data_IF_683871141969
#
_entry.id   IF_683871141969
#
_cell.length_a   1.000
_cell.length_b   1.000
_cell.length_c   1.000
_cell.angle_alpha   90.00
_cell.angle_beta   90.00
_cell.angle_gamma   90.00
#
_symmetry.space_group_name_H-M   'P 1'
#
loop_
_entity.id
_entity.type
_entity.pdbx_description
1 polymer ?
#
# COMPACT_ATOMS: atom_id res chain seq x y z
N UNK A 1 -1.69 -10.41 23.85
CA UNK A 1 -1.29 -9.98 22.37
C UNK A 1 -1.76 -11.09 21.36
N UNK A 2 -2.27 -10.54 20.24
CA UNK A 2 -2.86 -12.45 19.32
C UNK A 2 -1.65 -13.33 18.54
N UNK A 3 -2.15 -14.39 18.65
CA UNK A 3 -1.53 -15.21 18.11
C UNK A 3 -2.07 -15.92 17.10
N UNK A 4 -1.75 -16.71 16.04
CA UNK A 4 -2.21 -17.57 15.14
C UNK A 4 -3.21 -18.86 16.32
N UNK A 5 -4.14 -19.00 16.09
CA UNK A 5 -4.62 -20.04 16.65
C UNK A 5 -4.46 -21.66 15.62
N UNK A 6 -4.31 -21.50 14.24
CA UNK A 6 -3.72 -22.92 13.80
C UNK A 6 -3.11 -22.58 12.53
N UNK A 7 -2.66 -23.32 11.62
CA UNK A 7 -2.19 -23.05 10.18
C UNK A 7 -2.54 -21.86 9.51
N UNK A 8 -2.56 -20.72 9.05
CA UNK A 8 -2.97 -19.88 8.06
C UNK A 8 -2.23 -19.74 6.50
N UNK A 9 -3.20 -19.42 5.47
CA UNK A 9 -2.13 -19.39 4.27
C UNK A 9 -2.32 -18.18 4.24
N UNK A 10 -1.31 -17.70 3.29
CA UNK A 10 -1.26 -16.10 2.84
C UNK A 10 -1.99 -15.39 1.74
N UNK A 11 -2.78 -14.49 1.82
CA UNK A 11 -4.06 -13.79 1.21
C UNK A 11 -5.17 -14.63 2.31
N UNK A 12 -5.36 -15.04 3.52
CA UNK A 12 -6.57 -15.30 4.37
C UNK A 12 -6.76 -13.93 4.99
N UNK A 13 -8.05 -13.62 5.09
CA UNK A 13 -9.02 -12.70 6.38
C UNK A 13 -8.92 -13.73 7.35
N UNK A 14 -7.98 -13.30 8.31
CA UNK A 14 -8.30 -14.31 9.84
C UNK A 14 -9.33 -13.97 10.73
N UNK A 15 -10.67 -14.83 10.98
CA UNK A 15 -10.93 -15.10 11.74
C UNK A 15 -11.05 -15.24 12.98
N UNK A 16 -11.92 -15.10 14.09
CA UNK A 16 -11.68 -14.34 15.23
C UNK A 16 -11.40 -16.64 15.37
N UNK A 17 -11.99 -17.41 14.95
CA UNK A 17 -11.27 -18.89 15.17
C UNK A 17 -10.06 -18.87 14.86
N UNK A 18 -9.40 -17.95 14.08
CA UNK A 18 -7.92 -18.11 13.53
C UNK A 18 -7.20 -17.36 14.25
N UNK A 19 -7.36 -16.90 15.66
CA UNK A 19 -6.37 -16.09 16.67
C UNK A 19 -6.88 -16.37 17.98
N UNK A 20 -5.75 -16.77 18.92
CA UNK A 20 -6.11 -16.66 19.91
C UNK A 20 -5.07 -15.71 20.72
N UNK A 21 -5.62 -15.52 21.99
CA UNK A 21 -4.57 -14.58 23.13
C UNK A 21 -3.57 -15.31 23.64
N UNK A 22 -2.21 -15.20 23.64
CA UNK A 22 -1.20 -15.65 24.16
C UNK A 22 -0.64 -14.22 25.05
N UNK A 23 -0.05 -14.72 26.35
CA UNK A 23 0.23 -13.71 27.42
C UNK A 23 2.34 -14.12 26.82
N UNK A 24 2.83 -13.10 26.77
CA UNK A 24 4.62 -12.88 26.79
C UNK A 24 4.62 -12.21 27.63
N UNK A 25 6.02 -12.23 28.41
CA UNK A 25 6.65 -11.17 29.22
C UNK A 25 6.64 -9.99 28.25
N UNK A 26 6.71 -8.59 29.22
CA UNK A 26 6.77 -7.14 28.33
C UNK A 26 8.14 -6.48 27.45
N UNK A 27 9.47 -7.88 27.98
CA UNK A 27 10.34 -7.49 26.97
C UNK A 27 10.79 -8.39 25.79
N UNK A 28 9.56 -9.50 25.49
CA UNK A 28 8.87 -10.45 24.84
C UNK A 28 8.20 -9.99 23.41
N UNK A 29 7.19 -9.25 24.06
CA UNK A 29 6.07 -8.90 22.89
C UNK A 29 6.56 -8.00 21.88
N UNK A 30 6.78 -8.27 20.92
CA UNK A 30 7.26 -7.80 19.20
C UNK A 30 6.57 -6.19 19.27
N UNK A 31 7.30 -5.21 18.63
CA UNK A 31 6.54 -3.71 18.56
C UNK A 31 5.78 -4.67 17.23
N UNK A 32 4.65 -3.19 16.97
CA UNK A 32 3.64 -3.50 16.31
C UNK A 32 2.71 -4.94 16.59
N UNK A 33 3.22 -5.72 17.62
CA UNK A 33 1.72 -7.01 17.68
C UNK A 33 0.34 -6.66 18.50
N UNK A 34 -0.61 -7.51 17.65
CA UNK A 34 -1.23 -7.43 17.32
C UNK A 34 -2.46 -7.68 19.17
N UNK A 35 -3.29 -6.42 19.49
CA UNK A 35 -3.90 -6.05 20.89
C UNK A 35 -5.45 -7.50 20.66
N UNK A 36 -5.78 -8.26 21.71
CA UNK A 36 -7.11 -8.73 21.78
C UNK A 36 -8.02 -7.43 21.39
N UNK A 37 -9.16 -7.65 20.00
CA UNK A 37 -9.97 -6.73 19.77
C UNK A 37 -9.52 -5.48 18.42
N UNK A 38 -8.21 -5.60 17.66
CA UNK A 38 -7.83 -5.18 17.04
C UNK A 38 -8.86 -5.30 15.87
N UNK A 39 -9.42 -4.51 15.28
CA UNK A 39 -10.11 -4.97 13.13
C UNK A 39 -9.34 -5.23 13.02
N UNK A 40 -9.14 -6.78 12.34
CA UNK A 40 -8.11 -7.67 11.41
C UNK A 40 -9.72 -7.63 10.30
N UNK A 41 -10.81 -7.23 10.39
CA UNK A 41 -11.95 -7.35 9.22
C UNK A 41 -11.46 -6.36 7.50
N UNK A 42 -11.16 -7.21 7.01
CA UNK A 42 -10.68 -6.80 5.15
C UNK A 42 -9.01 -7.06 5.61
N UNK A 43 -8.40 -7.21 6.54
CA UNK A 43 -7.26 -7.29 6.74
C UNK A 43 -6.84 -8.53 5.94
N UNK A 44 -5.76 -9.02 4.88
CA UNK A 44 -5.14 -10.27 4.06
C UNK A 44 -3.76 -10.91 5.10
N UNK A 45 -3.58 -11.31 5.01
CA UNK A 45 -2.21 -11.95 5.64
C UNK A 45 -1.43 -11.86 4.47
N UNK A 46 -0.11 -11.46 4.69
CA UNK A 46 1.07 -10.97 3.30
C UNK A 46 1.76 -12.26 3.24
N UNK A 47 1.33 -13.74 4.09
CA UNK A 47 1.73 -14.88 3.81
C UNK A 47 1.53 -15.88 4.71
N UNK A 48 2.09 -17.17 4.71
CA UNK A 48 1.95 -17.90 5.76
C UNK A 48 1.90 -18.31 6.86
N UNK A 49 1.53 -18.05 7.53
CA UNK A 49 1.67 -18.00 9.31
C UNK A 49 1.64 -19.05 9.84
N UNK A 50 2.15 -19.64 10.85
CA UNK A 50 2.47 -20.91 11.96
C UNK A 50 0.96 -20.80 12.88
N UNK A 51 0.83 -22.28 13.29
CA UNK A 51 0.20 -22.38 14.95
C UNK A 51 1.06 -21.33 15.77
N UNK A 52 0.33 -20.44 16.63
CA UNK A 52 1.23 -19.82 18.08
C UNK A 52 2.50 -19.03 17.75
N UNK A 53 2.50 -18.28 16.20
CA UNK A 53 2.96 -17.34 15.70
C UNK A 53 2.51 -15.94 16.18
N UNK A 54 2.87 -15.19 16.99
CA UNK A 54 2.77 -13.81 17.20
C UNK A 54 2.00 -13.02 15.81
N UNK A 55 1.06 -12.63 16.13
CA UNK A 55 0.60 -11.68 15.01
C UNK A 55 1.17 -10.01 15.01
N UNK A 56 2.09 -9.30 14.26
CA UNK A 56 2.17 -8.17 14.19
C UNK A 56 1.26 -7.74 13.03
N UNK A 57 1.20 -6.20 12.81
CA UNK A 57 0.80 -5.32 12.11
C UNK A 57 1.03 -5.88 10.92
N UNK A 58 2.48 -6.29 10.63
CA UNK A 58 3.57 -6.35 9.69
C UNK A 58 3.54 -7.54 8.89
N UNK A 59 2.12 -8.65 9.50
CA UNK A 59 1.57 -9.75 8.74
C UNK A 59 0.56 -9.65 7.77
N UNK A 60 -0.23 -8.52 7.77
CA UNK A 60 -0.91 -7.98 7.04
C UNK A 60 -0.67 -7.36 6.07
N UNK A 61 -0.94 -7.42 4.76
CA UNK A 61 -1.27 -6.36 3.77
C UNK A 61 -2.21 -5.54 4.18
N UNK A 62 -2.15 -4.25 4.75
CA UNK A 62 -3.10 -3.11 5.14
C UNK A 62 -2.74 -2.57 3.72
N UNK A 63 -3.96 -1.55 3.74
CA UNK A 63 -3.87 -0.10 2.74
C UNK A 63 -2.78 0.13 3.69
N UNK A 64 -1.26 0.53 3.62
CA UNK A 64 -0.66 0.72 3.92
C UNK A 64 -0.91 2.01 4.57
N UNK A 65 -0.49 2.20 5.89
CA UNK A 65 -1.02 3.55 7.15
C UNK A 65 -0.76 4.45 6.37
N UNK A 66 -1.54 5.65 5.49
CA UNK A 66 -1.45 6.80 4.95
C UNK A 66 -0.36 7.53 6.16
N UNK A 67 1.00 7.99 6.17
CA UNK A 67 1.01 8.60 7.05
C UNK A 67 0.69 10.04 7.64
N UNK A 68 0.56 10.35 8.42
CA UNK A 68 -0.21 11.14 9.39
C UNK A 68 0.29 12.71 8.25
N UNK A 69 -0.07 13.79 7.98
CA UNK A 69 -0.42 14.55 6.98
C UNK A 69 -0.46 14.08 5.65
N UNK A 70 -0.58 13.09 5.14
CA UNK A 70 -0.65 12.43 3.74
C UNK A 70 -2.47 11.88 3.67
N UNK A 71 -3.01 11.79 2.29
CA UNK A 71 -4.10 11.14 1.91
C UNK A 71 -3.33 10.20 0.84
N UNK A 72 -4.60 9.11 0.79
CA UNK A 72 -4.60 8.04 0.08
C UNK A 72 -5.23 8.55 -1.80
N UNK A 73 -4.45 9.42 -2.49
CA UNK A 73 -4.67 9.72 -3.44
C UNK A 73 -4.89 9.05 -4.63
N UNK A 74 -5.75 8.66 -5.71
CA UNK A 74 -5.65 7.74 -6.71
C UNK A 74 -5.50 8.54 -7.82
N UNK A 75 -4.71 7.88 -8.79
CA UNK A 75 -4.40 8.73 -10.37
C UNK A 75 -4.02 7.78 -11.42
N UNK A 76 -4.60 7.60 -12.32
CA UNK A 76 -4.24 6.92 -13.38
C UNK A 76 -2.94 6.66 -14.44
N UNK A 77 -2.90 6.15 -14.83
CA UNK A 77 -1.45 6.47 -15.61
C UNK A 77 -2.41 5.50 -17.22
N UNK A 78 -1.84 6.19 -18.69
CA UNK A 78 -2.60 5.28 -19.56
C UNK A 78 -1.97 3.95 -20.11
N UNK A 79 -0.74 3.75 -19.31
CA UNK A 79 -0.54 2.42 -19.71
C UNK A 79 -0.41 1.81 -18.46
N UNK A 80 -0.75 0.76 -18.95
CA UNK A 80 -1.60 -0.57 -17.55
C UNK A 80 -0.39 -1.37 -17.19
N UNK A 81 0.65 -1.72 -17.92
CA UNK A 81 1.65 -2.67 -17.80
C UNK A 81 2.65 -2.24 -16.82
N UNK A 82 2.30 -0.24 -16.38
CA UNK A 82 3.05 0.12 -15.41
C UNK A 82 2.96 -0.19 -14.36
N UNK A 83 2.06 -0.77 -13.69
CA UNK A 83 1.25 -0.92 -12.79
C UNK A 83 2.16 -2.55 -12.42
N UNK A 84 1.89 -3.19 -13.25
CA UNK A 84 2.75 -4.64 -13.35
C UNK A 84 3.90 -4.67 -12.59
N UNK A 85 4.79 -3.22 -12.44
CA UNK A 85 6.48 -3.34 -12.46
C UNK A 85 6.34 -2.86 -11.30
N UNK A 86 5.42 -2.46 -10.68
CA UNK A 86 5.10 -1.56 -9.20
C UNK A 86 4.91 -2.51 -7.95
N UNK A 87 5.34 -2.21 -6.89
CA UNK A 87 5.51 -3.03 -5.62
C UNK A 87 4.20 -2.03 -4.91
N UNK A 88 3.10 -2.35 -3.99
CA UNK A 88 2.90 -1.41 -2.80
C UNK A 88 4.52 -0.80 -1.56
N UNK A 89 4.86 -0.37 -1.21
CA UNK A 89 5.76 0.21 -0.88
C UNK A 89 6.69 1.04 -1.75
N UNK A 90 6.89 0.99 -2.83
CA UNK A 90 7.73 1.20 -3.84
C UNK A 90 7.44 3.20 -3.75
N UNK A 91 8.43 3.28 -4.18
CA UNK A 91 8.46 5.16 -4.08
C UNK A 91 9.11 5.37 -5.45
N UNK A 92 8.00 6.40 -6.02
CA UNK A 92 7.63 6.71 -7.25
C UNK A 92 8.41 8.41 -7.68
N UNK A 93 8.61 8.96 -8.63
CA UNK A 93 8.88 10.06 -9.52
C UNK A 93 7.69 10.27 -9.88
N UNK A 94 7.19 11.52 -9.83
CA UNK A 94 5.61 11.55 -10.90
C UNK A 94 6.34 12.62 -11.70
N UNK A 95 5.66 12.46 -12.91
CA UNK A 95 5.65 13.71 -14.27
C UNK A 95 4.75 14.07 -14.78
N UNK A 96 4.03 14.61 -15.08
CA UNK A 96 3.28 15.59 -16.30
C UNK A 96 3.80 16.30 -17.85
N UNK A 97 3.67 15.38 -18.81
CA UNK A 97 3.31 15.71 -20.01
C UNK A 97 2.06 16.38 -20.67
N UNK A 98 2.50 17.31 -21.11
CA UNK A 98 0.89 18.14 -22.13
C UNK A 98 1.65 17.25 -23.74
N UNK A 99 0.75 17.22 -25.13
CA UNK A 99 1.28 17.29 -26.33
C UNK A 99 2.19 18.18 -26.75
N UNK A 100 2.23 19.50 -25.88
CA UNK A 100 3.12 20.85 -26.56
C UNK A 100 3.90 21.34 -25.44
N UNK A 101 4.27 20.68 -24.24
CA UNK A 101 5.25 21.14 -23.07
C UNK A 101 5.73 19.31 -22.68
N UNK A 102 7.24 19.79 -22.82
CA UNK A 102 8.11 18.53 -21.99
C UNK A 102 7.67 18.46 -20.48
N UNK A 103 7.92 17.05 -20.46
CA UNK A 103 7.56 16.30 -19.26
C UNK A 103 8.24 17.46 -18.07
N UNK A 104 7.56 17.70 -16.99
CA UNK A 104 7.46 18.30 -15.55
C UNK A 104 7.51 17.45 -14.72
N UNK A 105 8.48 17.74 -13.41
CA UNK A 105 8.61 16.86 -12.44
C UNK A 105 7.48 17.09 -11.42
N UNK A 106 5.92 16.48 -11.03
CA UNK A 106 5.36 16.82 -9.95
C UNK A 106 5.62 16.94 -8.42
N UNK A 107 5.96 15.26 -8.60
CA UNK A 107 6.55 14.79 -7.06
C UNK A 107 7.75 14.12 -7.05
N UNK A 108 8.43 13.96 -5.75
CA UNK A 108 9.54 12.74 -6.05
C UNK A 108 9.13 12.37 -4.47
N UNK A 109 9.40 10.71 -5.33
CA UNK A 109 9.54 9.94 -3.65
C UNK A 109 8.55 10.04 -3.22
N UNK A 110 7.10 9.41 -3.92
CA UNK A 110 6.12 9.26 -3.12
C UNK A 110 5.73 7.97 -3.44
N UNK A 111 5.04 7.30 -1.91
CA UNK A 111 5.49 5.79 -1.84
C UNK A 111 3.76 5.62 -2.70
N UNK A 112 3.90 4.02 -3.01
CA UNK A 112 2.84 3.81 -3.68
C UNK A 112 1.98 2.85 -2.23
N UNK A 113 0.72 3.18 -2.49
CA UNK A 113 0.37 2.49 -1.24
C UNK A 113 -0.59 1.74 -1.31
N UNK A 114 -1.63 1.34 -2.43
CA UNK A 114 -2.62 0.68 -3.23
C UNK A 114 -2.26 0.36 -5.01
N UNK A 115 -2.01 -0.87 -5.30
CA UNK A 115 -2.52 -0.83 -6.81
C UNK A 115 -3.80 -1.65 -6.83
N UNK A 116 -4.74 -1.31 -7.62
CA UNK A 116 -6.05 -1.74 -7.59
C UNK A 116 -6.37 -2.75 -9.04
N UNK A 117 -7.09 -3.74 -8.74
CA UNK A 117 -6.68 -4.41 -10.45
C UNK A 117 -7.60 -3.85 -11.42
N UNK A 118 -6.72 -3.83 -12.40
CA UNK A 118 -7.84 -3.11 -13.77
C UNK A 118 -9.24 -3.67 -13.72
N UNK A 119 -10.65 -2.89 -13.89
CA UNK A 119 -11.45 -3.46 -14.21
C UNK A 119 -11.68 -3.98 -15.94
N UNK A 120 -10.45 -3.10 -16.53
CA UNK A 120 -10.76 -3.38 -17.73
C UNK A 120 -9.53 -3.28 -18.45
N UNK A 121 -8.74 -3.84 -19.65
CA UNK A 121 -7.70 -3.57 -20.04
C UNK A 121 -7.21 -2.37 -20.71
N UNK A 122 -8.46 -1.65 -21.10
CA UNK A 122 -8.41 -0.53 -21.98
C UNK A 122 -8.27 0.61 -21.29
N UNK A 123 -8.71 0.62 -19.76
CA UNK A 123 -8.28 1.53 -18.69
C UNK A 123 -7.76 2.22 -18.16
N UNK A 124 -5.94 1.71 -18.84
CA UNK A 124 -4.97 2.00 -17.99
C UNK A 124 -4.84 1.36 -16.13
N UNK A 125 -3.62 1.80 -15.81
CA UNK A 125 -3.46 1.92 -14.49
C UNK A 125 -4.09 2.61 -13.62
N UNK A 126 -4.95 2.35 -12.29
CA UNK A 126 -5.12 3.02 -11.28
C UNK A 126 -4.08 2.84 -10.06
N UNK A 127 -3.34 3.64 -9.99
CA UNK A 127 -2.12 3.98 -8.63
C UNK A 127 -2.61 4.78 -7.37
N UNK A 128 -2.44 4.39 -6.43
CA UNK A 128 -2.87 5.35 -5.15
C UNK A 128 -1.56 5.61 -4.55
N UNK A 129 -1.62 6.49 -4.03
CA UNK A 129 0.13 7.01 -3.62
C UNK A 129 -0.43 7.65 -2.14
N UNK A 130 0.20 7.26 -0.97
CA UNK A 130 0.67 8.78 0.21
C UNK A 130 1.04 9.93 -0.58
N UNK A 131 -0.24 11.06 -0.93
CA UNK A 131 0.07 12.19 -1.08
C UNK A 131 0.05 13.18 0.04
N UNK A 132 0.83 14.67 0.20
CA UNK A 132 0.32 15.47 1.03
C UNK A 132 -0.42 16.59 0.40
N UNK A 133 -1.10 17.53 0.82
CA UNK A 133 -2.23 17.74 0.24
C UNK A 133 -1.88 19.03 -1.00
N UNK A 134 -0.73 19.64 -0.85
CA UNK A 134 0.07 20.05 -2.04
C UNK A 134 0.23 19.47 -3.25
N UNK A 135 0.85 17.93 -3.00
CA UNK A 135 0.66 16.77 -3.95
C UNK A 135 -0.46 16.21 -4.67
N UNK A 136 -1.54 16.39 -3.79
CA UNK A 136 -2.73 15.64 -4.22
C UNK A 136 -3.47 16.66 -5.25
N UNK A 137 -3.14 18.36 -4.81
CA UNK A 137 -3.47 19.29 -5.66
C UNK A 137 -2.97 19.63 -7.18
N UNK A 138 -1.56 19.09 -7.35
CA UNK A 138 -1.20 19.28 -8.17
C UNK A 138 -1.22 18.48 -9.13
N UNK A 139 -1.45 16.79 -8.73
CA UNK A 139 -2.00 15.54 -9.09
C UNK A 139 -3.21 15.90 -10.04
N UNK A 140 -4.29 16.60 -9.21
CA UNK A 140 -5.43 16.59 -9.46
C UNK A 140 -5.60 17.97 -10.73
N UNK A 141 -4.95 18.75 -10.52
CA UNK A 141 -4.71 19.80 -11.72
C UNK A 141 -3.46 18.85 -12.79
N UNK A 142 -2.89 18.07 -12.75
CA UNK A 142 -2.14 17.41 -14.03
C UNK A 142 -3.36 16.53 -14.41
N UNK A 143 -4.08 15.76 -14.05
CA UNK A 143 -5.32 14.67 -14.58
C UNK A 143 -6.12 15.58 -14.99
N UNK A 144 -6.11 16.52 -15.05
CA UNK A 144 -7.45 17.47 -16.12
C UNK A 144 -6.70 17.32 -17.38
N UNK A 145 -4.97 17.72 -17.46
CA UNK A 145 -4.87 18.09 -18.75
C UNK A 145 -3.73 17.75 -18.96
N UNK A 146 -3.46 16.77 -18.77
CA UNK A 146 -1.77 15.61 -18.96
C UNK A 146 -1.98 14.66 -18.63
N UNK A 147 -0.85 14.05 -19.44
CA UNK A 147 -0.47 12.60 -19.44
C UNK A 147 0.74 12.36 -18.07
N UNK A 148 0.03 11.54 -17.24
CA UNK A 148 1.21 11.39 -15.96
C UNK A 148 1.98 9.92 -16.24
N UNK A 149 2.98 10.28 -16.01
CA UNK A 149 4.04 9.48 -15.99
C UNK A 149 4.77 8.68 -14.58
N UNK A 150 5.50 7.63 -14.43
CA UNK A 150 6.37 7.45 -13.29
C UNK A 150 7.41 6.94 -13.45
N UNK A 151 8.51 7.06 -12.39
CA UNK A 151 9.81 6.12 -12.42
C UNK A 151 10.07 6.13 -11.11
N UNK A 152 10.83 4.62 -11.61
CA UNK A 152 11.00 3.69 -9.75
C UNK A 152 12.47 4.66 -9.51
N UNK A 153 12.41 4.98 -8.54
CA UNK A 153 13.39 5.38 -7.49
C UNK A 153 14.05 4.23 -7.20
N UNK A 154 15.93 3.42 -7.19
CA UNK A 154 15.79 2.66 -6.79
C UNK A 154 16.22 2.79 -5.27
N UNK A 155 16.31 1.80 -4.63
CA UNK A 155 16.37 2.06 -3.09
C UNK A 155 17.73 2.47 -2.82
N UNK A 156 18.44 3.71 -2.71
CA UNK A 156 19.61 4.37 -1.78
C UNK A 156 19.30 3.81 -0.66
N UNK A 157 20.23 2.54 -0.14
CA UNK A 157 20.75 1.50 1.02
C UNK A 157 22.03 2.52 1.35
#
# INVERSE_FOLDING_TARGET
>A
MLAAARDLTGGAVPTHDDLRTVELPPGAVPSGALRPGADLTARLLSGPVRAGEPLTDARFLGPPAVPSGSLAYPFRVDDADISALLRVGDHINLYAATSTAAAGLLARSVPVIALPAPRSATAGALIVVAATPEIATRLAQASTNSRITVALTPDTS
#
